data_IF_426932732206
#
_entry.id   IF_426932732206
#
_cell.length_a   1.000
_cell.length_b   1.000
_cell.length_c   1.000
_cell.angle_alpha   90.00
_cell.angle_beta   90.00
_cell.angle_gamma   90.00
#
_symmetry.space_group_name_H-M   'P 1'
#
loop_
_entity.id
_entity.type
_entity.pdbx_description
1 polymer ?
#
# COMPACT_ATOMS: atom_id res chain seq x y z
N UNK A 1 22.72 -3.04 3.33
CA UNK A 1 21.07 -2.79 3.82
C UNK A 1 20.65 -3.49 2.49
N UNK A 2 19.50 -4.27 3.42
CA UNK A 2 18.64 -5.58 2.85
C UNK A 2 17.23 -4.85 2.98
N UNK A 3 16.00 -5.18 1.44
CA UNK A 3 15.05 -4.61 1.31
C UNK A 3 14.16 -5.90 0.93
N UNK A 4 13.02 -5.99 1.65
CA UNK A 4 12.01 -6.72 1.42
C UNK A 4 10.68 -5.40 0.50
N UNK A 5 11.00 -6.13 -0.79
CA UNK A 5 9.86 -5.24 -2.25
C UNK A 5 9.02 -6.30 -2.46
N UNK A 6 7.74 -5.67 -1.91
CA UNK A 6 6.60 -6.60 -2.44
C UNK A 6 5.67 -5.22 -3.36
N UNK A 7 4.83 -6.53 -4.33
CA UNK A 7 3.65 -5.56 -4.95
C UNK A 7 2.64 -6.12 -5.35
N UNK A 8 1.35 -5.48 -5.65
CA UNK A 8 0.23 -6.34 -6.26
C UNK A 8 -0.36 -7.18 -5.40
N UNK A 9 -0.23 -7.35 -4.35
CA UNK A 9 -0.82 -8.33 -3.17
C UNK A 9 -2.47 -8.92 -3.34
N UNK A 10 -3.48 -7.95 -4.27
CA UNK A 10 -4.62 -8.55 -4.37
C UNK A 10 -5.36 -8.94 -3.33
N UNK A 11 -5.22 -8.69 -1.92
CA UNK A 11 -5.87 -9.17 -0.83
C UNK A 11 -7.54 -9.00 -0.99
N UNK A 12 -8.42 -10.38 -1.23
CA UNK A 12 -9.26 -10.34 -1.58
C UNK A 12 -9.62 -11.05 -3.26
N UNK A 13 -8.71 -11.41 -3.93
CA UNK A 13 -8.35 -12.52 -5.32
C UNK A 13 -10.07 -13.71 -4.60
N UNK A 14 -10.53 -14.00 -5.54
CA UNK A 14 -11.35 -14.87 -5.00
C UNK A 14 -11.65 -16.25 -6.17
N UNK A 15 -10.64 -15.62 -7.58
CA UNK A 15 -11.16 -16.40 -8.96
C UNK A 15 -11.07 -18.00 -8.71
N UNK A 16 -11.68 -18.63 -9.35
CA UNK A 16 -11.29 -20.23 -9.50
C UNK A 16 -10.63 -20.97 -8.35
N UNK A 17 -11.66 -20.43 -6.98
CA UNK A 17 -11.05 -21.20 -5.49
C UNK A 17 -12.86 -21.74 -5.28
N UNK A 18 -13.00 -21.78 -4.15
CA UNK A 18 -14.23 -22.48 -3.36
C UNK A 18 -13.83 -21.55 -1.78
N UNK A 19 -15.44 -21.82 -0.92
CA UNK A 19 -15.67 -21.54 0.36
C UNK A 19 -13.92 -23.08 1.24
N UNK A 20 -13.26 -22.59 1.63
CA UNK A 20 -12.63 -23.69 2.65
C UNK A 20 -13.64 -24.07 4.04
N UNK A 21 -14.32 -25.40 4.23
CA UNK A 21 -15.11 -25.56 5.22
C UNK A 21 -14.50 -25.94 6.45
N UNK A 22 -13.03 -25.78 6.79
CA UNK A 22 -12.33 -25.82 8.10
C UNK A 22 -12.52 -24.27 8.26
N UNK A 23 -12.12 -23.13 7.73
CA UNK A 23 -12.33 -21.77 7.77
C UNK A 23 -12.76 -21.16 7.86
N UNK A 24 -13.73 -21.57 6.63
CA UNK A 24 -14.85 -20.40 6.47
C UNK A 24 -14.64 -19.23 5.21
N UNK A 25 -13.05 -19.69 5.26
CA UNK A 25 -12.72 -18.31 4.36
C UNK A 25 -12.45 -18.92 2.44
N UNK A 26 -12.50 -17.92 1.84
CA UNK A 26 -12.45 -18.60 0.28
C UNK A 26 -10.73 -19.24 0.52
N UNK A 27 -10.99 -20.08 -0.46
CA UNK A 27 -9.15 -20.82 -0.63
C UNK A 27 -8.35 -19.66 -1.11
N UNK A 28 -8.95 -19.22 -2.05
CA UNK A 28 -7.77 -18.05 -3.11
C UNK A 28 -7.50 -17.21 -1.74
N UNK A 29 -8.20 -16.36 -1.53
CA UNK A 29 -8.24 -15.72 0.04
C UNK A 29 -6.64 -16.75 0.48
N UNK A 30 -7.29 -17.58 0.94
CA UNK A 30 -5.95 -18.07 2.19
C UNK A 30 -4.83 -18.35 1.45
N UNK A 31 -4.60 -18.70 -0.10
CA UNK A 31 -3.59 -19.10 -0.57
C UNK A 31 -2.44 -17.42 -1.24
N UNK A 32 -3.34 -16.43 -1.40
CA UNK A 32 -2.98 -15.16 -1.79
C UNK A 32 -1.70 -14.81 0.10
N UNK A 33 -2.72 -14.88 1.15
CA UNK A 33 -2.46 -14.88 2.29
C UNK A 33 -1.22 -15.84 2.79
N UNK A 34 -0.84 -16.78 2.76
CA UNK A 34 0.16 -17.77 2.79
C UNK A 34 1.32 -17.39 1.92
N UNK A 35 1.36 -16.93 0.34
CA UNK A 35 2.34 -16.46 -0.45
C UNK A 35 2.58 -15.08 0.47
N UNK A 36 2.25 -14.36 0.80
CA UNK A 36 2.10 -12.82 1.60
C UNK A 36 3.07 -13.40 3.11
N UNK A 37 2.55 -14.36 3.77
CA UNK A 37 3.06 -14.77 5.03
C UNK A 37 5.03 -15.74 4.69
N UNK A 38 4.86 -15.79 3.58
CA UNK A 38 5.98 -16.99 3.02
C UNK A 38 6.92 -16.01 2.25
N UNK A 39 6.64 -14.82 1.97
CA UNK A 39 7.16 -13.51 1.97
C UNK A 39 7.37 -12.78 2.59
N UNK A 40 7.04 -12.44 3.62
CA UNK A 40 7.34 -11.99 4.68
C UNK A 40 8.21 -12.74 5.73
N UNK A 41 8.25 -13.66 5.98
CA UNK A 41 9.24 -14.98 6.49
C UNK A 41 10.32 -15.27 5.84
N UNK A 42 10.57 -15.12 4.67
CA UNK A 42 11.55 -15.10 3.82
C UNK A 42 12.50 -13.47 4.14
N UNK A 43 11.67 -12.32 4.21
CA UNK A 43 12.61 -11.38 4.78
C UNK A 43 12.93 -10.90 5.92
N UNK A 44 12.22 -11.50 6.65
CA UNK A 44 12.52 -11.91 8.38
C UNK A 44 13.59 -12.48 8.59
N UNK A 45 13.64 -13.53 7.90
CA UNK A 45 15.07 -14.50 8.07
C UNK A 45 16.44 -14.36 6.95
N UNK A 46 15.76 -13.41 6.61
CA UNK A 46 17.15 -12.60 5.75
C UNK A 46 17.16 -11.15 6.18
N UNK A 47 17.18 -11.19 7.62
CA UNK A 47 17.48 -9.96 8.21
C UNK A 47 17.31 -8.34 7.89
N UNK A 48 16.07 -8.20 6.82
CA UNK A 48 15.87 -7.42 6.43
C UNK A 48 15.67 -5.89 7.02
N UNK A 49 16.16 -4.55 6.15
CA UNK A 49 16.11 -3.22 6.77
C UNK A 49 14.55 -2.30 6.96
N UNK A 50 13.90 -2.79 5.51
CA UNK A 50 12.93 -2.41 4.92
C UNK A 50 11.61 -3.08 4.70
N UNK A 51 10.85 -2.43 4.57
CA UNK A 51 9.39 -3.42 3.81
C UNK A 51 8.99 -2.53 3.06
N UNK A 52 9.07 -2.53 1.63
CA UNK A 52 8.79 -1.65 0.88
C UNK A 52 7.23 -2.44 0.29
N UNK A 53 6.23 -2.34 -0.24
CA UNK A 53 4.46 -2.57 -0.75
C UNK A 53 4.13 -1.23 -1.97
N UNK A 54 4.54 -1.72 -2.82
CA UNK A 54 4.76 -1.01 -4.47
C UNK A 54 3.33 -0.79 -4.71
N UNK A 55 2.16 -0.93 -4.34
CA UNK A 55 0.63 -0.36 -4.58
C UNK A 55 -0.33 -1.91 -4.84
N UNK A 56 -1.49 -2.17 -4.79
CA UNK A 56 -2.46 -2.85 -5.47
C UNK A 56 -2.35 -3.81 -3.89
N UNK A 57 -2.37 -3.29 -2.71
CA UNK A 57 -2.73 -4.21 -1.41
C UNK A 57 -3.97 -4.44 -1.77
N UNK A 58 -4.99 -4.52 -2.25
CA UNK A 58 -6.52 -5.52 -2.34
C UNK A 58 -6.84 -5.49 -3.85
N UNK A 59 -7.56 -6.23 -4.22
CA UNK A 59 -8.44 -6.67 -5.07
C UNK A 59 -9.07 -5.26 -5.75
N UNK A 60 -9.78 -4.87 -4.79
CA UNK A 60 -11.04 -4.36 -5.25
C UNK A 60 -10.89 -2.97 -3.64
N UNK A 61 -11.35 -1.92 -4.46
CA UNK A 61 -11.67 -0.19 -3.49
C UNK A 61 -12.13 -0.66 -2.35
N UNK A 62 -13.12 -1.70 -2.27
CA UNK A 62 -13.68 -1.38 -0.83
C UNK A 62 -13.66 -2.98 -0.14
N UNK A 63 -12.52 -3.09 0.57
CA UNK A 63 -12.01 -4.26 1.07
C UNK A 63 -13.17 -4.61 2.26
N UNK A 64 -13.51 -5.74 2.57
CA UNK A 64 -14.45 -6.23 3.73
C UNK A 64 -13.56 -6.13 4.83
N UNK A 65 -13.86 -6.08 6.31
CA UNK A 65 -13.37 -5.88 7.00
C UNK A 65 -12.30 -7.20 7.64
N UNK A 66 -12.50 -8.41 6.84
CA UNK A 66 -11.99 -10.06 7.12
C UNK A 66 -10.41 -9.48 5.99
N UNK A 67 -10.91 -8.70 5.14
CA UNK A 67 -9.22 -8.38 4.39
C UNK A 67 -8.33 -7.31 4.91
N UNK A 68 -9.26 -6.46 5.27
CA UNK A 68 -8.55 -5.85 6.26
C UNK A 68 -7.98 -6.12 7.35
N UNK A 69 -8.50 -6.72 8.57
CA UNK A 69 -7.95 -7.51 9.62
C UNK A 69 -6.56 -8.74 8.85
N UNK A 70 -6.83 -9.27 8.44
CA UNK A 70 -5.78 -9.89 7.15
C UNK A 70 -4.54 -9.13 7.04
N UNK A 71 -4.61 -7.95 6.26
CA UNK A 71 -3.65 -7.36 6.07
C UNK A 71 -3.02 -6.73 7.27
N UNK A 72 -3.91 -5.71 7.83
CA UNK A 72 -3.49 -5.44 9.10
C UNK A 72 -2.57 -6.34 10.28
N UNK A 73 -2.91 -7.35 10.46
CA UNK A 73 -2.02 -8.68 11.01
C UNK A 73 -0.68 -8.73 10.83
N UNK A 74 -0.42 -8.74 9.42
CA UNK A 74 0.70 -8.59 8.42
C UNK A 74 1.55 -7.84 8.99
N UNK A 75 1.08 -6.32 9.16
CA UNK A 75 1.76 -5.10 8.63
C UNK A 75 1.96 -4.91 10.39
N UNK A 76 1.16 -5.33 11.20
CA UNK A 76 1.40 -5.82 12.62
C UNK A 76 2.59 -6.18 13.14
N UNK A 77 2.89 -7.46 12.21
CA UNK A 77 3.69 -8.43 12.45
C UNK A 77 5.47 -7.86 11.99
N UNK A 78 5.52 -7.26 11.26
CA UNK A 78 6.39 -6.41 10.70
C UNK A 78 6.79 -5.50 11.41
N UNK A 79 5.98 -4.94 11.76
CA UNK A 79 5.82 -3.74 12.98
C UNK A 79 6.49 -4.42 14.51
N UNK A 80 6.28 -5.44 14.79
CA UNK A 80 6.93 -5.66 16.34
C UNK A 80 7.84 -6.25 16.02
N UNK A 81 8.61 -6.64 14.62
CA UNK A 81 10.09 -7.21 14.37
C UNK A 81 10.94 -6.08 14.35
N UNK A 82 10.08 -5.04 14.35
CA UNK A 82 10.84 -3.47 14.61
C UNK A 82 11.64 -2.83 12.94
N UNK A 83 10.68 -3.59 12.12
CA UNK A 83 10.82 -2.87 10.51
C UNK A 83 10.06 -2.02 10.07
N UNK A 84 10.38 -0.91 9.20
CA UNK A 84 9.78 0.37 8.82
C UNK A 84 8.89 -0.18 7.70
N UNK A 85 8.06 0.05 7.41
CA UNK A 85 7.12 -0.08 6.31
C UNK A 85 6.54 0.77 5.64
N UNK A 86 6.90 1.12 4.11
CA UNK A 86 6.15 2.15 3.28
C UNK A 86 5.08 0.96 2.73
N UNK A 87 3.58 1.90 2.01
CA UNK A 87 2.77 1.25 1.45
C UNK A 87 2.88 2.49 0.50
N UNK A 88 2.98 2.33 -0.82
CA UNK A 88 2.71 2.97 -1.98
C UNK A 88 1.17 2.43 -2.25
N UNK A 89 0.09 3.48 -2.73
CA UNK A 89 -1.20 3.32 -3.12
C UNK A 89 -0.77 2.83 -4.63
N UNK A 90 -1.53 1.77 -4.79
CA UNK A 90 -1.60 1.78 -6.52
C UNK A 90 -3.02 2.31 -6.86
N UNK A 91 -3.17 1.66 -8.09
CA UNK A 91 -4.47 1.88 -8.80
C UNK A 91 -5.99 1.28 -8.67
N UNK A 92 -5.72 0.09 -7.61
CA UNK A 92 -6.81 -0.84 -6.95
C UNK A 92 -7.09 0.15 -5.56
N UNK A 93 -6.49 0.48 -4.99
CA UNK A 93 -6.50 1.23 -3.84
C UNK A 93 -7.80 2.53 -4.11
N UNK A 94 -7.04 3.72 -5.01
CA UNK A 94 -7.43 4.67 -5.31
C UNK A 94 -9.12 5.13 -5.62
N UNK A 95 -9.74 5.58 -4.64
CA UNK A 95 -11.58 5.62 -4.77
C UNK A 95 -11.66 6.37 -5.94
N UNK A 96 -12.32 6.56 -6.90
CA UNK A 96 -12.74 7.22 -8.23
C UNK A 96 -13.13 8.85 -8.05
N UNK A 97 -14.03 8.51 -6.20
CA UNK A 97 -14.89 9.41 -5.93
C UNK A 97 -13.91 10.76 -4.89
N UNK A 98 -13.94 12.35 -5.51
CA UNK A 98 -13.23 13.03 -4.80
C UNK A 98 -13.41 12.88 -3.19
N UNK A 99 -12.70 13.24 -2.39
CA UNK A 99 -13.01 13.40 -0.87
C UNK A 99 -13.14 11.90 -0.22
N UNK A 100 -13.26 10.94 -1.18
CA UNK A 100 -13.35 9.58 -0.13
C UNK A 100 -12.22 8.69 -0.37
N UNK A 101 -11.68 8.37 1.07
CA UNK A 101 -10.86 7.46 1.46
C UNK A 101 -10.48 6.38 0.61
N UNK A 102 -8.95 6.48 0.58
CA UNK A 102 -8.71 5.18 -0.07
C UNK A 102 -8.56 3.87 0.50
N UNK A 103 -8.30 2.63 0.12
CA UNK A 103 -8.35 1.21 0.90
C UNK A 103 -7.20 1.09 2.08
N UNK A 104 -6.55 1.97 2.14
CA UNK A 104 -5.37 1.57 2.61
C UNK A 104 -4.89 2.82 3.76
N UNK A 105 -6.29 4.06 3.69
CA UNK A 105 -6.24 5.22 4.88
C UNK A 105 -6.16 5.45 5.91
N UNK A 106 -6.63 3.70 6.58
CA UNK A 106 -6.38 3.82 7.83
C UNK A 106 -5.67 3.65 8.33
N UNK A 107 -4.44 3.34 8.14
CA UNK A 107 -2.92 3.26 8.59
C UNK A 107 -2.61 4.31 8.41
N UNK A 108 -2.85 5.16 7.90
CA UNK A 108 -2.21 6.62 7.92
C UNK A 108 -3.28 7.53 9.28
N UNK A 109 -4.43 7.01 9.63
CA UNK A 109 -5.58 7.78 9.96
C UNK A 109 -5.14 7.43 11.50
N UNK A 110 -4.60 6.19 11.74
CA UNK A 110 -4.29 5.45 12.79
C UNK A 110 -3.02 5.80 13.54
N UNK A 111 -2.42 6.40 12.66
CA UNK A 111 -0.78 7.00 12.74
C UNK A 111 -0.15 5.51 13.55
N UNK A 112 -0.19 5.05 12.61
CA UNK A 112 0.66 3.36 12.87
C UNK A 112 2.41 3.56 13.17
N UNK A 113 3.23 3.87 14.01
CA UNK A 113 4.30 4.11 14.04
C UNK A 113 5.33 3.37 13.28
N UNK A 114 6.04 3.86 12.64
CA UNK A 114 6.87 3.28 11.63
C UNK A 114 6.54 2.61 10.32
N UNK A 115 4.83 2.92 10.06
CA UNK A 115 4.33 2.68 8.85
C UNK A 115 4.05 4.14 7.82
N UNK A 116 4.31 3.99 6.98
CA UNK A 116 4.46 5.28 5.51
C UNK A 116 3.63 5.06 5.02
N UNK A 117 2.13 5.87 4.75
CA UNK A 117 1.25 5.35 3.53
C UNK A 117 1.77 6.09 2.49
N UNK A 118 2.32 5.91 1.40
CA UNK A 118 2.96 6.98 -0.01
C UNK A 118 1.87 7.26 -0.71
N UNK A 119 0.76 8.24 -0.49
CA UNK A 119 -0.29 8.37 -1.60
C UNK A 119 0.01 9.70 -2.42
N UNK A 120 1.05 10.44 -2.37
CA UNK A 120 1.16 11.41 -3.35
C UNK A 120 2.97 11.45 -4.03
N UNK A 121 3.25 12.14 -4.75
CA UNK A 121 4.57 12.17 -4.87
C UNK A 121 5.63 13.32 -3.90
N UNK A 122 6.40 12.19 -3.58
CA UNK A 122 7.12 13.21 -1.85
C UNK A 122 8.43 12.01 -1.83
N UNK A 123 9.53 13.08 -1.50
CA UNK A 123 10.45 12.71 -0.72
C UNK A 123 10.10 12.31 0.91
N UNK A 124 11.04 10.69 1.19
CA UNK A 124 10.96 10.42 2.71
C UNK A 124 11.95 10.40 2.92
N UNK A 125 12.14 10.37 4.07
CA UNK A 125 13.63 10.05 4.66
C UNK A 125 13.03 8.64 5.59
N UNK A 126 13.36 7.93 5.66
CA UNK A 126 12.71 6.22 6.41
C UNK A 126 14.40 6.27 7.12
N UNK A 127 14.09 5.99 8.51
CA UNK A 127 15.09 5.51 9.25
C UNK A 127 15.27 3.76 9.83
N UNK A 128 16.17 3.33 9.74
CA UNK A 128 16.53 1.95 9.18
C UNK A 128 17.28 1.59 10.13
N UNK A 129 17.91 0.17 10.35
CA UNK A 129 18.81 -0.35 11.14
C UNK A 129 20.05 -0.20 10.59
N UNK A 130 20.23 -0.27 8.97
CA UNK A 130 21.26 0.08 8.57
C UNK A 130 21.56 1.41 8.41
N UNK A 131 21.08 1.88 8.68
CA UNK A 131 20.92 4.25 8.86
C UNK A 131 19.48 4.73 7.65
N UNK A 132 19.65 5.61 7.55
CA UNK A 132 18.72 5.91 7.14
C UNK A 132 18.51 6.21 5.63
N UNK A 133 17.76 6.20 4.89
CA UNK A 133 17.23 6.16 3.63
C UNK A 133 16.38 7.06 2.77
N UNK A 134 16.72 6.85 1.90
CA UNK A 134 15.94 8.60 1.32
C UNK A 134 14.86 7.97 -0.09
N UNK A 135 13.15 7.88 -0.05
CA UNK A 135 12.21 7.24 -0.41
C UNK A 135 12.16 8.17 -1.03
N UNK A 136 12.07 8.10 -2.78
CA UNK A 136 11.19 8.86 -3.75
C UNK A 136 9.87 8.28 -3.82
N UNK A 137 8.73 8.40 -3.71
CA UNK A 137 7.04 7.77 -3.58
C UNK A 137 6.63 8.46 -5.37
N UNK A 138 6.16 7.47 -5.74
CA UNK A 138 5.39 8.07 -7.34
C UNK A 138 4.21 7.12 -6.95
N UNK A 139 2.89 7.67 -6.38
CA UNK A 139 1.31 6.56 -6.46
C UNK A 139 0.98 6.97 -8.33
N UNK A 140 -0.08 5.94 -8.10
CA UNK A 140 -0.65 6.14 -9.76
C UNK A 140 -1.77 7.33 -9.52
N UNK A 141 -1.62 8.03 -10.66
CA UNK A 141 -1.73 8.97 -10.72
C UNK A 141 -3.07 8.99 -11.93
N UNK A 142 -4.07 9.72 -11.29
CA UNK A 142 -5.44 10.01 -12.57
C UNK A 142 -4.86 10.75 -13.61
N UNK A 143 -5.42 10.39 -14.47
CA UNK A 143 -5.46 11.53 -15.86
C UNK A 143 -6.40 12.87 -15.09
N UNK A 144 -7.38 12.45 -14.54
CA UNK A 144 -7.85 13.73 -13.93
C UNK A 144 -6.83 14.94 -13.04
N UNK A 145 -5.89 14.28 -12.04
CA UNK A 145 -5.15 14.57 -10.93
C UNK A 145 -3.92 15.19 -12.43
N UNK A 146 -3.73 15.00 -13.55
CA UNK A 146 -2.59 15.39 -14.62
C UNK A 146 -2.73 16.78 -14.85
N UNK A 147 -4.91 16.72 -15.52
CA UNK A 147 -4.64 17.80 -16.21
C UNK A 147 -5.06 18.82 -15.37
N UNK A 148 -6.14 18.94 -13.65
CA UNK A 148 -6.00 19.81 -13.33
C UNK A 148 -5.09 20.36 -12.84
N UNK A 149 -3.53 19.86 -12.81
CA UNK A 149 -2.48 20.82 -12.75
C UNK A 149 -2.06 21.54 -13.36
N UNK A 150 -2.16 21.14 -15.22
CA UNK A 150 -1.87 21.93 -16.64
C UNK A 150 -2.60 23.29 -16.86
N UNK A 151 -4.14 22.72 -16.43
CA UNK A 151 -5.04 23.47 -16.69
C UNK A 151 -4.76 24.90 -15.69
N UNK A 152 -4.75 24.47 -14.61
CA UNK A 152 -4.34 25.53 -13.46
C UNK A 152 -3.08 26.10 -13.65
N UNK A 153 -2.03 25.76 -14.20
CA UNK A 153 -0.89 26.51 -14.84
C UNK A 153 -0.91 27.30 -16.30
N UNK A 154 -1.55 26.88 -16.84
CA UNK A 154 -1.98 27.43 -18.12
C UNK A 154 -3.50 28.57 -18.01
N UNK A 155 -4.33 28.49 -16.93
CA UNK A 155 -5.29 29.50 -16.60
C UNK A 155 -4.34 30.50 -15.55
N UNK A 156 -3.45 30.13 -14.67
CA UNK A 156 -2.64 31.12 -14.04
C UNK A 156 -1.71 31.82 -15.39
N UNK A 157 -1.80 31.32 -16.23
CA UNK A 157 -0.74 32.32 -17.58
C UNK A 157 -1.52 33.15 -18.15
N UNK A 158 -2.92 32.59 -18.86
CA UNK A 158 -3.89 33.43 -19.33
C UNK A 158 -4.45 34.67 -18.41
N UNK A 159 -4.79 34.45 -17.71
CA UNK A 159 -5.12 35.62 -16.40
C UNK A 159 -4.31 37.14 -15.91
N UNK A 160 -3.16 36.72 -16.45
CA UNK A 160 -1.87 37.99 -16.37
C UNK A 160 -1.90 39.24 -17.75
N UNK A 161 -2.65 38.71 -18.70
CA UNK A 161 -3.14 39.55 -20.22
C UNK A 161 -4.40 39.49 -19.99
N UNK A 162 -4.42 40.33 -19.45
CA UNK A 162 -5.61 41.40 -19.42
C UNK A 162 -5.87 43.10 -19.02
#
# INVERSE_FOLDING_TARGET
MKMLHLADLHIGMENYGRVDPATGMHTRLLDYLARLDEAIDVGLEADVDLVLIAGDVYKNRTPNPTHQREFARRIRRLRQAGLPVVILIGNHDVSPAAGRAHSIEIFDTLAVEGVTIADRAKLHAIDTRAGPVQLITLPWVTRHSLLTKDELRLASLLEVET
#
